data_IF_916955289802
#
_entry.id   IF_916955289802
#
_cell.length_a   1.000
_cell.length_b   1.000
_cell.length_c   1.000
_cell.angle_alpha   90.00
_cell.angle_beta   90.00
_cell.angle_gamma   90.00
#
_symmetry.space_group_name_H-M   'P 1'
#
loop_
_entity.id
_entity.type
_entity.pdbx_description
1 polymer ?
#
# COMPACT_ATOMS: atom_id res chain seq x y z
N UNK A 1 35.54 -2.11 15.83
CA UNK A 1 34.64 -0.53 15.33
C UNK A 1 34.19 -0.78 16.61
N UNK A 2 33.63 0.35 17.47
CA UNK A 2 33.29 0.49 18.84
C UNK A 2 32.11 0.91 18.65
N UNK A 3 30.92 0.69 19.86
CA UNK A 3 29.55 1.15 19.93
C UNK A 3 29.39 2.76 19.30
N UNK A 4 30.79 3.01 19.92
CA UNK A 4 30.66 4.50 19.74
C UNK A 4 30.94 5.18 17.98
N UNK A 5 30.89 4.73 17.36
CA UNK A 5 31.58 4.74 15.59
C UNK A 5 30.57 4.50 15.20
N UNK A 6 29.43 3.70 15.63
CA UNK A 6 28.34 3.41 14.63
C UNK A 6 27.23 4.53 14.87
N UNK A 7 27.26 5.08 16.31
CA UNK A 7 26.20 6.04 16.25
C UNK A 7 26.66 7.34 16.24
N UNK A 8 27.97 7.57 15.80
CA UNK A 8 28.50 8.68 14.83
C UNK A 8 28.11 8.55 13.31
N UNK A 9 28.56 7.52 12.95
CA UNK A 9 27.80 6.75 11.24
C UNK A 9 26.91 7.08 11.25
N UNK A 10 25.58 6.69 11.57
CA UNK A 10 24.16 7.18 11.88
C UNK A 10 24.11 8.43 11.71
N UNK A 11 24.26 8.91 12.89
CA UNK A 11 24.41 10.87 12.96
C UNK A 11 24.78 11.28 11.82
N UNK A 12 25.61 11.08 10.81
CA UNK A 12 26.46 11.55 9.84
C UNK A 12 25.92 11.42 8.34
N UNK A 13 25.32 10.35 8.26
CA UNK A 13 24.16 9.74 7.40
C UNK A 13 22.90 10.48 7.45
N UNK A 14 22.34 10.62 7.79
CA UNK A 14 20.55 11.21 8.35
C UNK A 14 20.72 12.62 9.49
N UNK A 15 22.01 13.03 9.90
CA UNK A 15 21.82 14.35 10.31
C UNK A 15 20.74 14.36 11.80
N UNK A 16 21.31 13.31 12.24
CA UNK A 16 20.02 13.21 13.66
C UNK A 16 19.90 14.13 14.71
N UNK A 17 21.18 14.23 15.16
CA UNK A 17 21.50 15.32 16.35
C UNK A 17 21.20 16.79 15.44
N UNK A 18 21.56 16.91 14.57
CA UNK A 18 21.25 18.45 14.18
C UNK A 18 20.06 18.81 13.90
N UNK A 19 19.25 17.63 13.46
CA UNK A 19 17.31 17.30 13.64
C UNK A 19 16.51 16.99 15.17
N UNK A 20 17.53 17.64 16.39
CA UNK A 20 16.88 17.08 17.48
C UNK A 20 16.36 15.89 17.72
N UNK A 21 16.94 14.64 16.71
CA UNK A 21 16.36 13.37 16.79
C UNK A 21 17.49 12.65 18.47
N UNK A 22 16.83 12.21 19.48
CA UNK A 22 17.49 11.72 20.76
C UNK A 22 18.22 10.75 20.40
N UNK A 23 19.28 10.24 20.76
CA UNK A 23 20.17 8.76 20.54
C UNK A 23 20.94 8.51 21.50
N UNK A 24 20.23 7.87 22.00
CA UNK A 24 20.29 7.38 23.41
C UNK A 24 21.28 5.75 23.30
N UNK A 25 22.21 5.72 24.35
CA UNK A 25 23.04 4.65 24.19
C UNK A 25 22.72 3.02 24.85
N UNK A 26 21.71 2.63 24.91
CA UNK A 26 21.23 1.61 25.21
C UNK A 26 20.52 1.11 24.05
N UNK A 27 20.57 2.04 22.35
CA UNK A 27 20.36 1.47 21.19
C UNK A 27 21.88 0.97 20.69
N UNK A 28 21.43 -0.49 19.82
CA UNK A 28 22.45 -1.17 18.62
C UNK A 28 22.51 -0.29 17.84
N UNK A 29 23.43 0.68 17.89
CA UNK A 29 23.80 1.40 16.78
C UNK A 29 24.42 0.64 15.44
N UNK A 30 24.92 -0.57 15.65
CA UNK A 30 25.24 -1.09 14.72
C UNK A 30 24.14 -2.15 13.80
N UNK A 31 23.10 -2.49 14.54
CA UNK A 31 22.14 -3.22 13.49
C UNK A 31 21.09 -2.02 13.23
N UNK A 32 20.86 -0.70 13.90
CA UNK A 32 20.40 0.58 12.92
C UNK A 32 20.98 0.71 11.89
N UNK A 33 22.42 0.98 11.91
CA UNK A 33 22.82 1.35 10.76
C UNK A 33 23.28 0.18 10.06
N UNK A 34 22.86 -1.17 9.94
CA UNK A 34 22.83 -2.06 8.79
C UNK A 34 21.28 -2.13 7.92
N UNK A 35 20.79 -2.00 9.09
CA UNK A 35 18.95 -2.04 8.22
C UNK A 35 18.90 -0.70 7.71
N UNK A 36 19.17 0.04 7.91
CA UNK A 36 18.88 1.59 7.33
C UNK A 36 17.36 1.68 7.55
N UNK A 37 16.65 2.09 8.08
CA UNK A 37 15.56 2.25 8.69
C UNK A 37 14.74 3.62 8.02
N UNK A 38 15.72 4.46 7.88
CA UNK A 38 15.38 5.94 7.44
C UNK A 38 15.47 5.84 5.64
N UNK A 39 14.62 6.70 5.30
CA UNK A 39 14.44 7.49 3.71
C UNK A 39 14.66 5.80 2.88
N UNK A 40 14.36 4.83 3.48
CA UNK A 40 13.93 3.73 2.30
C UNK A 40 12.37 2.82 2.52
N UNK A 41 11.89 2.37 1.18
CA UNK A 41 10.92 1.45 1.44
C UNK A 41 10.86 0.61 2.47
N UNK A 42 10.00 0.18 3.32
CA UNK A 42 9.78 -1.04 4.57
C UNK A 42 8.29 -1.54 3.68
N UNK A 43 8.36 -1.62 2.89
CA UNK A 43 7.21 -2.97 2.47
C UNK A 43 7.93 -3.49 1.74
N UNK A 44 7.45 -4.78 1.50
CA UNK A 44 8.37 -6.10 0.94
C UNK A 44 7.46 -6.05 -0.59
N UNK A 45 8.42 -5.94 -2.06
CA UNK A 45 7.29 -6.19 -2.80
C UNK A 45 6.56 -5.17 -2.93
N UNK A 46 6.93 -3.73 -3.03
CA UNK A 46 6.02 -2.40 -4.06
C UNK A 46 5.43 -2.64 -4.72
N UNK A 47 5.80 -3.57 -6.32
CA UNK A 47 5.38 -3.39 -7.68
C UNK A 47 4.67 -4.89 -7.36
N UNK A 48 3.74 -5.91 -7.36
CA UNK A 48 3.11 -7.03 -6.98
C UNK A 48 2.77 -7.57 -8.70
N UNK A 49 2.99 -6.89 -9.47
CA UNK A 49 2.61 -7.45 -10.81
C UNK A 49 3.67 -6.59 -11.76
N UNK A 50 4.70 -6.05 -11.55
CA UNK A 50 6.03 -5.99 -12.09
C UNK A 50 5.97 -4.92 -12.92
N UNK A 51 5.18 -3.88 -12.36
CA UNK A 51 5.10 -2.81 -13.12
C UNK A 51 5.46 -1.61 -12.49
N UNK A 52 5.52 -0.60 -12.99
CA UNK A 52 6.27 0.88 -12.17
C UNK A 52 5.32 2.18 -13.46
N UNK A 53 5.25 2.99 -11.87
CA UNK A 53 3.95 4.28 -12.24
C UNK A 53 5.01 5.11 -13.62
N UNK A 54 6.43 4.99 -13.89
CA UNK A 54 7.06 5.20 -14.89
C UNK A 54 6.75 5.17 -16.63
N UNK A 55 5.61 3.96 -16.87
CA UNK A 55 5.48 3.58 -17.50
C UNK A 55 3.75 3.71 -17.71
N UNK A 56 3.16 4.05 -18.79
CA UNK A 56 1.62 3.59 -18.93
C UNK A 56 1.22 2.26 -17.95
N UNK A 57 0.23 2.31 -17.64
CA UNK A 57 -0.34 0.95 -17.61
C UNK A 57 -0.72 0.26 -18.79
N UNK A 58 -0.02 -1.29 -18.68
CA UNK A 58 -0.56 -2.08 -19.51
C UNK A 58 -1.56 -2.08 -20.81
N UNK A 59 -1.78 -2.29 -21.64
CA UNK A 59 -2.90 -1.81 -22.73
C UNK A 59 -3.69 -3.58 -22.16
N UNK A 60 -4.78 -3.62 -21.82
CA UNK A 60 -5.92 -4.92 -22.01
C UNK A 60 -5.59 -5.78 -23.11
N UNK A 61 -5.66 -6.94 -23.58
CA UNK A 61 -5.96 -7.32 -24.93
C UNK A 61 -7.04 -7.96 -24.88
N UNK A 62 -7.75 -7.44 -25.32
CA UNK A 62 -9.31 -7.28 -26.19
C UNK A 62 -8.89 -8.20 -27.22
N UNK A 63 -8.89 -9.23 -27.20
CA UNK A 63 -8.67 -10.58 -28.18
C UNK A 63 -10.22 -10.96 -29.25
N UNK A 64 -11.01 -10.36 -28.90
CA UNK A 64 -12.25 -10.60 -29.21
C UNK A 64 -12.49 -12.04 -29.78
N UNK A 65 -12.22 -12.56 -28.90
CA UNK A 65 -11.95 -14.58 -29.21
C UNK A 65 -12.68 -14.63 -27.79
N UNK A 66 -13.32 -15.76 -27.78
CA UNK A 66 -13.98 -16.28 -26.63
C UNK A 66 -13.17 -17.12 -25.87
N UNK A 67 -13.34 -16.93 -24.81
CA UNK A 67 -12.21 -18.18 -23.62
C UNK A 67 -12.35 -19.35 -23.97
N UNK A 68 -11.44 -20.18 -24.45
CA UNK A 68 -11.12 -21.30 -24.74
C UNK A 68 -12.24 -22.02 -23.79
N UNK A 69 -13.29 -22.87 -23.90
CA UNK A 69 -14.11 -23.36 -22.48
C UNK A 69 -13.49 -24.70 -22.11
N UNK A 70 -12.49 -25.00 -22.27
CA UNK A 70 -11.48 -26.12 -22.10
C UNK A 70 -10.06 -26.02 -20.77
N UNK A 71 -10.22 -24.51 -21.26
CA UNK A 71 -9.11 -23.91 -20.01
C UNK A 71 -9.75 -23.43 -18.65
N UNK A 72 -9.12 -23.71 -17.86
CA UNK A 72 -9.95 -23.00 -16.23
C UNK A 72 -9.56 -21.51 -16.27
N UNK A 73 -10.91 -21.14 -15.55
CA UNK A 73 -11.67 -19.49 -15.89
C UNK A 73 -10.62 -18.82 -14.83
N UNK A 74 -9.66 -18.18 -15.31
CA UNK A 74 -9.55 -16.65 -14.28
C UNK A 74 -10.35 -16.12 -13.11
N UNK A 75 -10.07 -16.02 -11.95
CA UNK A 75 -11.06 -15.55 -10.93
C UNK A 75 -10.12 -14.87 -10.30
N UNK A 76 -8.83 -14.51 -10.18
CA UNK A 76 -7.81 -13.96 -9.33
C UNK A 76 -6.62 -13.29 -10.36
N UNK A 77 -6.50 -11.91 -10.09
CA UNK A 77 -5.00 -10.86 -10.39
C UNK A 77 -3.73 -12.21 -10.99
N UNK A 78 -3.43 -11.99 -11.80
CA UNK A 78 -2.00 -12.25 -11.90
C UNK A 78 -1.07 -11.38 -11.40
N UNK A 79 0.11 -11.92 -10.63
CA UNK A 79 0.87 -11.50 -10.02
C UNK A 79 2.14 -12.21 -9.19
N UNK A 80 3.35 -11.59 -8.67
CA UNK A 80 4.05 -11.86 -7.79
C UNK A 80 3.68 -11.18 -6.05
N UNK A 81 3.14 -12.11 -5.95
CA UNK A 81 2.15 -11.16 -4.31
C UNK A 81 3.05 -11.83 -3.33
N UNK A 82 4.18 -12.36 -3.48
CA UNK A 82 5.19 -12.74 -2.30
C UNK A 82 5.78 -11.33 -1.50
N UNK A 83 5.10 -11.72 0.03
CA UNK A 83 5.39 -10.80 0.79
C UNK A 83 4.14 -10.09 1.10
N UNK A 84 3.07 -10.33 0.60
CA UNK A 84 1.63 -9.71 1.08
C UNK A 84 0.39 -10.93 1.14
N UNK A 85 -0.10 -10.36 2.54
CA UNK A 85 -1.25 -10.99 2.50
C UNK A 85 -2.32 -11.08 1.82
N UNK A 86 -2.96 -11.86 0.96
CA UNK A 86 -3.85 -11.88 -0.18
C UNK A 86 -5.58 -12.25 0.37
N UNK A 87 -6.81 -11.38 -0.03
CA UNK A 87 -8.06 -12.28 0.14
C UNK A 87 -8.99 -11.47 -0.81
N UNK A 88 -9.68 -12.13 -1.17
CA UNK A 88 -10.71 -12.18 -2.21
C UNK A 88 -12.07 -11.72 -1.60
N UNK A 89 -12.66 -10.98 -1.54
CA UNK A 89 -13.98 -10.68 -1.03
C UNK A 89 -15.24 -10.52 -2.04
N UNK A 90 -16.50 -11.44 -2.73
CA UNK A 90 -17.03 -11.20 -3.58
C UNK A 90 -18.28 -10.32 -3.52
N UNK A 91 -18.97 -9.18 -3.97
CA UNK A 91 -19.68 -8.49 -4.45
C UNK A 91 -21.03 -9.08 -3.95
N UNK A 92 -22.22 -8.45 -3.90
CA UNK A 92 -23.33 -9.36 -3.90
C UNK A 92 -23.53 -8.15 -5.30
N UNK A 93 -24.72 -9.22 -5.85
CA UNK A 93 -25.00 -8.15 -7.18
C UNK A 93 -25.64 -7.59 -7.31
N UNK A 94 -25.05 -6.61 -8.04
CA UNK A 94 -26.65 -5.41 -8.03
C UNK A 94 -27.60 -5.87 -9.54
N UNK A 95 -28.90 -5.89 -9.28
CA UNK A 95 -30.01 -6.07 -9.94
C UNK A 95 -30.66 -4.59 -10.12
N UNK A 96 -30.33 -3.97 -9.36
CA UNK A 96 -31.32 -2.37 -9.02
C UNK A 96 -31.86 -1.91 -10.29
N UNK A 97 -30.47 -1.46 -11.70
CA UNK A 97 -31.04 -1.00 -12.78
C UNK A 97 -31.36 -1.37 -13.94
N UNK A 98 -32.32 -3.10 -13.37
CA UNK A 98 -32.70 -3.87 -14.21
C UNK A 98 -34.08 -4.12 -14.75
N UNK A 99 -35.00 -3.37 -15.94
CA UNK A 99 -36.37 -3.75 -15.42
C UNK A 99 -36.96 -4.83 -15.50
N UNK A 100 -38.38 -4.70 -14.93
CA UNK A 100 -39.12 -6.04 -14.81
C UNK A 100 -38.86 -6.71 -16.32
N UNK A 101 -38.80 -8.10 -16.11
CA UNK A 101 -38.71 -9.09 -17.57
C UNK A 101 -37.77 -9.37 -18.49
N UNK A 102 -36.63 -8.39 -18.03
CA UNK A 102 -35.35 -8.74 -18.98
C UNK A 102 -34.27 -9.95 -18.36
N UNK A 103 -33.87 -10.14 -19.34
CA UNK A 103 -32.89 -11.23 -19.34
C UNK A 103 -32.09 -10.58 -19.41
N UNK A 104 -30.91 -10.49 -18.50
CA UNK A 104 -29.40 -10.34 -18.98
C UNK A 104 -28.38 -12.16 -18.67
N UNK A 105 -28.43 -12.22 -20.03
CA UNK A 105 -27.60 -13.61 -20.26
C UNK A 105 -25.84 -13.89 -19.68
N UNK A 106 -25.52 -12.56 -19.53
CA UNK A 106 -24.01 -12.15 -18.95
C UNK A 106 -24.37 -11.27 -17.58
N UNK A 107 -24.17 -11.65 -16.25
CA UNK A 107 -23.51 -10.57 -15.23
C UNK A 107 -22.17 -10.09 -14.81
N UNK A 108 -22.21 -8.81 -14.82
CA UNK A 108 -20.66 -9.03 -14.15
C UNK A 108 -20.94 -9.05 -12.98
N UNK A 109 -19.87 -9.39 -12.21
CA UNK A 109 -19.63 -10.38 -10.83
C UNK A 109 -18.35 -9.00 -10.43
N UNK A 110 -18.77 -8.56 -9.28
CA UNK A 110 -17.21 -7.97 -9.19
C UNK A 110 -17.13 -8.56 -7.32
N UNK A 111 -15.57 -8.02 -6.99
CA UNK A 111 -14.96 -8.52 -6.18
C UNK A 111 -13.95 -7.51 -5.63
N UNK A 112 -13.64 -7.41 -4.20
CA UNK A 112 -12.44 -6.83 -3.61
C UNK A 112 -11.40 -7.78 -3.97
N UNK A 113 -10.58 -7.25 -4.25
CA UNK A 113 -9.17 -8.36 -3.95
C UNK A 113 -7.91 -7.23 -3.35
N UNK A 114 -7.99 -7.81 -1.73
CA UNK A 114 -7.19 -6.80 -0.82
C UNK A 114 -5.43 -7.47 -0.90
N UNK A 115 -4.84 -6.29 -0.91
CA UNK A 115 -3.23 -6.69 -0.26
C UNK A 115 -2.76 -6.31 1.36
N UNK A 116 -2.81 -7.07 1.92
CA UNK A 116 -1.66 -6.28 3.52
C UNK A 116 -0.61 -6.70 3.75
N UNK A 117 0.33 -5.80 4.03
CA UNK A 117 1.36 -5.66 4.73
C UNK A 117 1.85 -5.10 6.20
N UNK A 118 2.03 -5.80 6.92
CA UNK A 118 2.21 -5.00 8.54
C UNK A 118 3.80 -5.04 8.65
N UNK A 119 4.05 -3.96 8.97
CA UNK A 119 5.72 -3.58 8.89
C UNK A 119 5.90 -3.09 10.47
N UNK A 120 6.80 -3.74 11.33
CA UNK A 120 7.45 -3.72 12.75
C UNK A 120 8.18 -2.45 12.66
N UNK A 121 8.08 -1.03 13.53
CA UNK A 121 9.05 -0.40 12.91
C UNK A 121 10.35 -0.79 13.95
N UNK A 122 9.80 -1.31 15.05
CA UNK A 122 11.22 -1.47 16.13
C UNK A 122 12.37 -2.38 14.97
N UNK A 123 11.89 -4.15 14.49
CA UNK A 123 12.53 -5.22 14.00
C UNK A 123 12.97 -4.71 12.62
N UNK A 124 11.96 -3.45 12.35
CA UNK A 124 12.73 -2.27 11.02
C UNK A 124 14.22 -1.56 11.02
N UNK A 125 14.37 -1.44 12.94
CA UNK A 125 15.76 -0.67 13.50
C UNK A 125 15.32 0.81 13.88
N UNK A 126 14.27 0.91 14.12
CA UNK A 126 13.76 2.24 14.50
C UNK A 126 13.62 1.87 16.52
N UNK A 127 13.85 3.03 17.08
CA UNK A 127 13.74 3.16 18.58
C UNK A 127 12.80 3.74 19.19
N UNK A 128 12.61 3.32 20.31
CA UNK A 128 11.31 3.97 21.14
C UNK A 128 11.42 5.55 21.28
N UNK A 129 12.88 6.38 21.88
CA UNK A 129 12.78 8.05 21.34
C UNK A 129 12.28 8.39 20.23
N UNK A 130 12.48 8.01 18.89
CA UNK A 130 12.11 8.50 18.09
C UNK A 130 11.22 8.13 17.41
N UNK A 131 10.54 7.24 18.32
CA UNK A 131 9.07 7.07 17.46
C UNK A 131 7.94 7.91 18.39
N UNK A 132 8.66 8.12 19.70
CA UNK A 132 7.63 8.35 20.91
C UNK A 132 8.40 10.01 20.98
N UNK A 133 9.09 10.53 20.84
CA UNK A 133 9.80 11.84 21.55
C UNK A 133 9.73 12.44 19.92
N UNK A 134 10.16 12.40 19.02
CA UNK A 134 10.63 13.27 17.42
C UNK A 134 9.45 12.91 16.67
N UNK A 135 9.03 11.39 16.93
CA UNK A 135 7.93 11.29 15.62
C UNK A 135 8.00 11.53 14.34
N UNK A 136 9.19 11.67 13.65
CA UNK A 136 9.42 11.23 12.12
C UNK A 136 8.14 11.46 11.10
N UNK A 137 8.09 11.79 10.09
CA UNK A 137 7.07 11.56 9.22
C UNK A 137 7.27 10.39 8.71
N UNK A 138 5.92 9.74 8.56
CA UNK A 138 5.78 8.24 7.99
C UNK A 138 4.79 8.92 6.77
N UNK A 139 5.41 8.99 5.03
CA UNK A 139 5.35 8.78 3.99
C UNK A 139 4.64 7.37 3.86
N UNK A 140 3.71 7.46 2.88
CA UNK A 140 2.63 6.53 2.52
C UNK A 140 2.56 7.06 0.61
N UNK A 141 3.17 6.20 0.25
CA UNK A 141 2.36 6.27 -1.58
C UNK A 141 2.13 5.36 -1.75
N UNK A 142 0.96 4.93 -2.75
CA UNK A 142 0.46 3.99 -3.63
C UNK A 142 0.06 4.05 -5.09
N UNK A 143 0.43 3.85 -5.83
CA UNK A 143 -0.52 4.00 -7.28
C UNK A 143 -1.53 2.95 -7.87
N UNK A 144 -2.64 3.37 -8.20
CA UNK A 144 -3.44 2.49 -9.07
C UNK A 144 -3.98 2.71 -10.52
N UNK A 145 -4.70 1.68 -10.98
CA UNK A 145 -4.72 1.92 -12.25
C UNK A 145 -6.16 2.61 -12.72
N UNK A 146 -6.33 3.40 -13.58
CA UNK A 146 -7.40 4.17 -14.36
C UNK A 146 -8.23 2.80 -14.79
N UNK A 147 -8.96 2.05 -14.37
CA UNK A 147 -9.25 0.43 -15.16
C UNK A 147 -10.80 0.80 -15.78
N UNK A 148 -11.28 1.81 -15.24
CA UNK A 148 -12.95 1.87 -16.01
C UNK A 148 -14.28 0.77 -15.38
N UNK A 149 -13.64 -0.13 -14.31
CA UNK A 149 -14.32 -1.29 -13.69
C UNK A 149 -15.74 -1.08 -13.73
N UNK A 150 -15.21 0.32 -12.56
CA UNK A 150 -16.76 0.98 -11.64
C UNK A 150 -16.01 2.14 -10.94
N UNK A 151 -17.20 3.03 -10.88
CA UNK A 151 -16.87 4.03 -10.36
C UNK A 151 -15.99 4.35 -8.89
N UNK A 152 -15.72 3.09 -8.29
CA UNK A 152 -14.92 3.04 -7.14
C UNK A 152 -14.40 1.60 -7.16
N UNK A 153 -13.07 1.50 -7.57
CA UNK A 153 -11.95 0.69 -7.88
C UNK A 153 -10.46 0.79 -7.40
N UNK A 154 -11.13 1.13 -6.60
CA UNK A 154 -9.35 0.97 -5.24
C UNK A 154 -10.01 2.01 -3.80
N UNK A 155 -9.46 1.11 -3.00
CA UNK A 155 -9.56 1.89 -1.57
C UNK A 155 -8.03 1.12 -1.09
N UNK A 156 -7.65 2.63 -0.11
CA UNK A 156 -6.48 2.42 0.56
C UNK A 156 -6.86 2.79 2.02
N UNK A 157 -6.60 1.66 3.15
CA UNK A 157 -6.39 2.20 4.71
C UNK A 157 -5.14 1.57 4.99
N UNK A 158 -4.07 2.52 5.65
CA UNK A 158 -3.02 2.70 6.52
C UNK A 158 -3.69 3.24 8.08
N UNK A 159 -3.07 1.97 8.66
CA UNK A 159 -3.07 2.37 10.36
C UNK A 159 -1.84 2.13 11.01
N UNK A 160 -1.33 3.21 12.10
CA UNK A 160 -0.36 3.63 12.56
C UNK A 160 -1.02 2.57 14.29
N UNK A 161 -0.57 1.51 14.39
CA UNK A 161 -0.90 0.91 15.87
C UNK A 161 0.68 0.71 16.64
N UNK A 162 -0.37 0.51 17.70
CA UNK A 162 0.35 0.13 19.26
C UNK A 162 1.21 -0.78 19.03
N UNK A 163 2.23 -0.94 19.90
CA UNK A 163 2.44 -2.26 20.65
C UNK A 163 2.01 -3.49 20.56
N UNK A 164 0.54 -3.40 21.39
CA UNK A 164 0.18 -4.33 21.01
C UNK A 164 -0.45 -4.93 19.37
N UNK A 165 -0.29 -4.28 18.78
CA UNK A 165 -0.43 -4.74 17.05
C UNK A 165 -1.66 -4.75 16.91
N UNK A 166 -2.78 -4.09 17.94
CA UNK A 166 -4.09 -3.94 17.22
C UNK A 166 -4.57 -2.45 17.92
N UNK A 167 -4.18 -1.85 19.05
CA UNK A 167 -4.73 -0.45 19.23
C UNK A 167 -4.20 0.64 18.25
N UNK A 168 -4.91 0.75 17.04
CA UNK A 168 -5.38 2.12 16.54
C UNK A 168 -4.78 3.74 16.82
N UNK A 169 -3.61 3.75 16.75
CA UNK A 169 -3.21 5.55 16.93
C UNK A 169 -3.49 6.19 16.03
N UNK A 170 -3.39 6.13 14.85
CA UNK A 170 -3.87 7.20 13.94
C UNK A 170 -4.09 6.07 12.58
N UNK A 171 -5.42 6.60 11.51
CA UNK A 171 -5.60 5.98 10.18
C UNK A 171 -5.84 7.39 9.62
N UNK A 172 -5.62 6.55 7.92
CA UNK A 172 -5.70 7.11 6.37
C UNK A 172 -6.40 6.75 6.20
N UNK A 173 -7.56 6.40 5.27
CA UNK A 173 -8.54 6.03 4.32
C UNK A 173 -8.36 7.00 3.01
N UNK A 174 -8.26 6.79 2.01
CA UNK A 174 -8.55 6.77 0.83
C UNK A 174 -9.57 5.93 -0.04
N UNK A 175 -10.53 6.66 -0.56
CA UNK A 175 -11.89 5.82 -1.48
C UNK A 175 -12.13 6.64 -2.53
N UNK A 176 -11.14 6.54 -3.64
CA UNK A 176 -11.59 7.99 -4.77
C UNK A 176 -12.65 7.07 -5.40
N UNK A 177 -13.40 8.36 -5.72
CA UNK A 177 -14.57 7.56 -6.79
C UNK A 177 -14.24 8.35 -8.40
N UNK A 178 -13.93 7.63 -8.95
CA UNK A 178 -14.10 7.38 -10.49
C UNK A 178 -15.25 8.13 -11.48
N UNK A 179 -14.70 9.18 -12.45
CA UNK A 179 -16.11 9.43 -13.16
C UNK A 179 -15.61 8.52 -14.59
N UNK A 180 -16.81 7.52 -14.85
CA UNK A 180 -16.92 6.50 -15.87
C UNK A 180 -16.96 7.37 -17.56
N UNK A 181 -17.34 8.63 -17.65
CA UNK A 181 -17.20 9.24 -18.74
C UNK A 181 -16.14 9.83 -19.08
N UNK A 182 -15.33 9.81 -18.30
CA UNK A 182 -13.33 10.20 -18.25
C UNK A 182 -12.60 9.48 -19.10
N UNK A 183 -12.23 8.44 -19.71
CA UNK A 183 -11.34 7.45 -19.70
C UNK A 183 -9.92 7.89 -19.71
N UNK A 184 -9.12 7.79 -18.57
CA UNK A 184 -7.83 8.49 -18.52
C UNK A 184 -6.57 7.21 -18.99
N UNK A 185 -6.84 5.75 -18.80
CA UNK A 185 -5.87 4.70 -18.52
C UNK A 185 -4.94 5.41 -18.21
N UNK A 186 -5.02 6.06 -16.89
CA UNK A 186 -3.07 6.26 -16.29
C UNK A 186 -3.23 5.80 -14.93
N UNK A 187 -1.95 5.33 -14.15
CA UNK A 187 -2.12 5.53 -13.03
C UNK A 187 -2.10 7.02 -12.29
N UNK A 188 -3.01 6.55 -10.90
CA UNK A 188 -3.46 7.62 -10.11
C UNK A 188 -2.74 7.23 -8.75
N UNK A 189 -2.05 8.47 -9.04
CA UNK A 189 -1.56 8.28 -7.03
C UNK A 189 -1.64 8.75 -6.13
N UNK A 190 -1.96 8.59 -4.74
CA UNK A 190 -2.28 7.90 -3.45
C UNK A 190 -1.15 8.59 -3.04
N UNK A 191 -0.78 9.74 -1.91
CA UNK A 191 0.20 10.07 -1.16
C UNK A 191 -0.94 10.54 -0.13
N UNK A 192 0.04 10.21 1.63
CA UNK A 192 -0.40 10.94 2.31
C UNK A 192 0.81 10.35 3.38
N UNK A 193 1.07 11.67 4.34
CA UNK A 193 2.09 12.09 5.43
C UNK A 193 1.65 11.92 6.79
N UNK A 194 2.14 11.13 7.39
CA UNK A 194 1.80 11.11 9.02
C UNK A 194 2.47 12.15 9.85
N UNK A 195 2.12 13.15 10.37
CA UNK A 195 3.38 14.13 11.26
C UNK A 195 1.97 14.15 12.46
N UNK A 196 3.39 14.47 13.61
CA UNK A 196 2.37 14.87 15.34
C UNK A 196 1.58 13.11 15.37
N UNK A 197 2.07 12.47 15.38
CA UNK A 197 0.88 11.20 15.45
C UNK A 197 1.14 10.54 17.07
N UNK A 198 1.92 11.27 18.13
CA UNK A 198 2.03 11.21 19.28
C UNK A 198 2.14 9.56 19.31
N UNK A 199 3.10 9.20 20.75
CA UNK A 199 4.02 8.28 21.36
C UNK A 199 3.20 6.80 21.04
N UNK A 200 3.64 5.95 21.19
CA UNK A 200 3.45 4.11 21.00
C UNK A 200 3.60 4.04 19.80
N UNK A 201 3.51 4.74 18.47
CA UNK A 201 3.59 3.77 17.25
C UNK A 201 4.83 2.63 17.30
N UNK A 202 4.35 1.29 16.93
CA UNK A 202 5.08 0.46 16.82
C UNK A 202 5.16 -0.75 15.29
N UNK A 203 3.65 -0.19 15.10
CA UNK A 203 3.19 -1.26 13.37
C UNK A 203 2.82 -0.08 12.73
N UNK A 204 3.36 -0.06 11.61
CA UNK A 204 2.11 0.25 9.97
C UNK A 204 1.71 -1.04 9.65
N UNK A 205 -0.10 -0.56 9.49
CA UNK A 205 -0.85 -1.83 8.99
C UNK A 205 -0.82 -1.06 7.53
N UNK A 206 -0.28 -1.18 6.36
CA UNK A 206 -0.67 -1.32 5.16
C UNK A 206 -1.95 -1.99 4.31
N UNK A 207 -2.84 -1.50 4.20
CA UNK A 207 -3.95 -2.52 3.30
C UNK A 207 -4.22 -1.49 2.10
N UNK A 208 -4.00 -2.30 0.74
CA UNK A 208 -5.11 -1.28 -0.20
C UNK A 208 -6.31 -2.25 -0.68
N UNK A 209 -7.19 -2.42 -1.32
CA UNK A 209 -7.58 -2.66 -2.24
C UNK A 209 -8.12 -2.53 -3.77
N UNK A 210 -8.25 -3.31 -4.64
CA UNK A 210 -8.63 -3.21 -6.07
C UNK A 210 -9.74 -3.74 -6.58
N UNK A 211 -10.87 -3.17 -7.04
CA UNK A 211 -11.93 -4.03 -7.86
C UNK A 211 -12.06 -4.66 -8.82
N UNK A 212 -12.01 -6.40 -8.54
CA UNK A 212 -11.94 -6.79 -10.20
C UNK A 212 -13.83 -7.21 -11.04
N UNK A 213 -13.50 -7.82 -11.69
CA UNK A 213 -14.51 -8.28 -12.55
C UNK A 213 -14.25 -9.58 -13.50
N UNK A 214 -15.67 -10.01 -13.30
CA UNK A 214 -15.55 -11.08 -14.15
C UNK A 214 -16.76 -11.22 -14.64
N UNK A 215 -16.80 -11.68 -16.06
CA UNK A 215 -18.15 -11.89 -17.03
C UNK A 215 -18.10 -12.89 -17.44
N UNK A 216 -17.22 -12.43 -18.87
CA UNK A 216 -16.81 -13.37 -19.59
C UNK A 216 -15.80 -14.04 -19.37
N UNK A 217 -14.58 -13.15 -19.26
CA UNK A 217 -13.52 -12.95 -18.81
C UNK A 217 -13.25 -12.20 -17.43
N UNK A 218 -11.60 -12.48 -16.85
CA UNK A 218 -11.48 -11.79 -15.72
C UNK A 218 -10.84 -10.21 -16.23
N UNK A 219 -11.61 -9.36 -15.51
CA UNK A 219 -10.63 -7.94 -15.29
C UNK A 219 -10.01 -7.54 -14.01
N UNK A 220 -9.14 -7.06 -14.18
CA UNK A 220 -8.44 -6.51 -12.52
C UNK A 220 -7.80 -5.08 -12.47
N UNK A 221 -7.95 -4.57 -11.58
CA UNK A 221 -7.68 -3.16 -11.60
C UNK A 221 -6.43 -3.43 -11.03
N UNK A 222 -5.08 -2.85 -11.54
CA UNK A 222 -3.52 -3.18 -10.83
C UNK A 222 -3.28 -2.16 -10.06
N UNK A 223 -2.21 -2.64 -9.10
CA UNK A 223 -1.63 -1.27 -8.16
C UNK A 223 0.04 -1.36 -8.38
N UNK A 224 0.65 -0.67 -7.89
CA UNK A 224 2.22 -0.58 -8.22
C UNK A 224 2.92 0.75 -7.15
N UNK A 225 4.06 0.42 -6.95
CA UNK A 225 4.91 1.34 -6.49
C UNK A 225 4.35 1.81 -4.85
N UNK A 226 4.19 0.94 -4.26
CA UNK A 226 3.23 0.75 -2.91
C UNK A 226 4.56 1.33 -1.78
N UNK A 227 4.61 2.41 -1.23
CA UNK A 227 5.78 2.49 -0.04
C UNK A 227 4.91 3.12 1.37
N UNK A 228 5.93 2.56 2.47
CA UNK A 228 5.99 3.34 3.16
C UNK A 228 7.57 3.95 4.02
N UNK A 229 7.75 4.74 4.07
CA UNK A 229 8.63 5.37 4.31
C UNK A 229 9.05 6.68 5.17
N UNK A 230 9.85 6.09 5.93
CA UNK A 230 10.05 6.66 7.16
C UNK A 230 11.22 8.01 7.48
N UNK A 231 10.93 8.80 6.94
CA UNK A 231 11.46 10.21 7.06
C UNK A 231 12.76 10.40 8.28
N UNK A 232 13.71 10.99 7.90
CA UNK A 232 14.28 11.58 8.76
C UNK A 232 14.08 12.80 9.57
N UNK A 233 12.86 13.46 8.59
CA UNK A 233 12.62 15.19 9.16
C UNK A 233 10.91 14.73 9.98
N UNK A 234 10.33 15.55 10.43
CA UNK A 234 9.48 15.77 11.02
C UNK A 234 8.75 17.27 10.62
N UNK A 235 7.30 17.40 10.18
CA UNK A 235 6.39 18.37 9.81
C UNK A 235 6.11 18.49 10.84
N UNK A 236 5.83 20.00 11.04
CA UNK A 236 4.72 20.67 11.87
C UNK A 236 3.50 20.17 11.44
N UNK A 237 2.49 19.43 12.45
CA UNK A 237 1.31 18.78 12.29
C UNK A 237 0.29 20.12 11.69
#
# INVERSE_FOLDING_TARGET
LQMADWKQKCNSEWQLAAKGVPLPNNVDWKTVYEKKPLERNLLKNPSPHGLTPDIPPPEREVTGIPPDPNLPQQHEPTGDFTGWSTSNERLPMDTSGVPPGVVVCYWPNYSWFSMEQRVDLKAEGLWDELLDKFQPDISIEDWYEESQLHASIYELHVKLLAADGKTMIKEYKCAPTEDLEVYSHNWKQVSHVFSGYGPGVRYVHFNHKVKNKFMVEFFGTMVTGSSVVIKATKSNP
#
